data_IF_601719444066
#
_entry.id   IF_601719444066
#
_cell.length_a   1.000
_cell.length_b   1.000
_cell.length_c   1.000
_cell.angle_alpha   90.00
_cell.angle_beta   90.00
_cell.angle_gamma   90.00
#
_symmetry.space_group_name_H-M   'P 1'
#
loop_
_entity.id
_entity.type
_entity.pdbx_description
1 polymer ?
#
# COMPACT_ATOMS: atom_id res chain seq x y z
N UNK A 1 -51.80 58.85 41.42
CA UNK A 1 -50.61 59.75 40.40
C UNK A 1 -50.58 58.61 39.18
N UNK A 2 -51.80 58.47 38.70
CA UNK A 2 -52.51 59.36 37.51
C UNK A 2 -51.31 60.13 37.00
N UNK A 3 -50.97 59.90 35.38
CA UNK A 3 -51.66 60.51 34.25
C UNK A 3 -51.07 59.78 33.02
N UNK A 4 -51.62 58.57 32.05
CA UNK A 4 -52.49 58.75 31.09
C UNK A 4 -51.14 59.64 29.78
N UNK A 5 -50.87 59.10 28.45
CA UNK A 5 -51.59 59.06 27.71
C UNK A 5 -51.04 60.31 26.67
N UNK A 6 -50.42 59.42 25.15
CA UNK A 6 -50.79 60.08 23.75
C UNK A 6 -50.77 59.29 22.78
N UNK A 7 -51.37 59.14 21.86
CA UNK A 7 -52.04 58.32 21.04
C UNK A 7 -51.08 58.88 19.74
N UNK A 8 -51.35 58.47 18.50
CA UNK A 8 -51.61 58.23 17.18
C UNK A 8 -51.22 57.58 16.20
N UNK A 9 -52.37 56.36 15.79
CA UNK A 9 -52.54 55.20 14.43
C UNK A 9 -52.45 56.67 13.25
N UNK A 10 -51.65 56.27 12.24
CA UNK A 10 -52.19 55.79 10.59
C UNK A 10 -51.22 55.10 9.51
N UNK A 11 -51.88 54.20 8.94
CA UNK A 11 -51.91 54.22 7.27
C UNK A 11 -50.72 53.18 7.22
N UNK A 12 -50.92 51.64 6.46
CA UNK A 12 -50.47 51.02 5.19
C UNK A 12 -50.40 51.85 3.95
N UNK A 13 -49.41 51.41 2.91
CA UNK A 13 -49.43 50.47 2.36
C UNK A 13 -48.35 49.39 1.70
N UNK A 14 -48.45 48.42 1.24
CA UNK A 14 -47.55 47.28 1.02
C UNK A 14 -46.82 47.52 -0.53
N UNK A 15 -45.47 47.08 -0.97
CA UNK A 15 -45.42 46.89 -2.47
C UNK A 15 -44.00 46.05 -2.39
N UNK A 16 -44.43 44.70 -2.57
CA UNK A 16 -43.09 44.19 -2.89
C UNK A 16 -42.05 44.12 -4.03
N UNK A 17 -40.82 43.85 -3.89
CA UNK A 17 -39.98 43.24 -5.19
C UNK A 17 -39.34 42.42 -4.81
N UNK A 18 -39.97 41.18 -5.01
CA UNK A 18 -38.32 40.19 -4.95
C UNK A 18 -37.34 40.36 -6.01
N UNK A 19 -36.40 39.90 -5.66
CA UNK A 19 -34.60 39.36 -6.28
C UNK A 19 -34.45 38.04 -6.12
N UNK A 20 -35.30 37.30 -6.83
CA UNK A 20 -34.19 35.66 -6.62
C UNK A 20 -32.93 35.81 -6.86
N UNK A 21 -32.33 35.80 -6.32
CA UNK A 21 -30.77 35.34 -6.29
C UNK A 21 -31.02 33.39 -6.04
N UNK A 22 -31.59 33.19 -6.87
CA UNK A 22 -31.61 31.32 -7.30
C UNK A 22 -29.85 30.80 -6.84
N UNK A 23 -29.47 31.11 -5.55
CA UNK A 23 -28.34 30.06 -5.01
C UNK A 23 -28.33 28.69 -5.25
N UNK A 24 -27.73 27.93 -6.63
CA UNK A 24 -27.87 26.60 -6.51
C UNK A 24 -26.85 25.68 -5.60
N UNK A 25 -27.38 25.62 -4.56
CA UNK A 25 -26.46 24.69 -3.54
C UNK A 25 -26.50 23.45 -4.45
N UNK A 26 -24.68 23.85 -4.85
CA UNK A 26 -24.08 22.32 -5.19
C UNK A 26 -24.01 21.52 -4.45
N UNK A 27 -24.48 20.30 -3.51
CA UNK A 27 -23.81 19.60 -2.51
C UNK A 27 -22.70 18.99 -3.25
N UNK A 28 -21.79 19.95 -2.55
CA UNK A 28 -20.40 18.84 -2.58
C UNK A 28 -20.47 18.12 -2.03
N UNK A 29 -20.43 16.28 -3.12
CA UNK A 29 -19.93 15.59 -2.15
C UNK A 29 -18.89 15.16 -1.78
N UNK A 30 -18.51 15.22 -1.19
CA UNK A 30 -17.35 15.08 -0.34
C UNK A 30 -17.02 13.47 -0.47
N UNK A 31 -16.04 13.55 -1.42
CA UNK A 31 -15.19 12.00 -1.66
C UNK A 31 -14.53 12.16 -0.07
N UNK A 32 -14.73 11.42 0.64
CA UNK A 32 -13.92 11.26 1.93
C UNK A 32 -13.12 10.86 1.48
N UNK A 33 -12.11 10.90 0.86
CA UNK A 33 -10.48 10.39 1.02
C UNK A 33 -10.10 9.75 2.20
N UNK A 34 -10.40 8.38 2.04
CA UNK A 34 -9.60 7.03 2.82
C UNK A 34 -8.47 7.98 3.31
N UNK A 35 -8.37 8.15 4.50
CA UNK A 35 -6.81 8.24 4.73
C UNK A 35 -5.91 7.00 4.34
N UNK A 36 -4.56 7.16 4.00
CA UNK A 36 -3.64 5.77 3.89
C UNK A 36 -3.52 5.48 4.57
N UNK A 37 -3.90 3.81 4.61
CA UNK A 37 -4.24 3.12 5.98
C UNK A 37 -2.64 2.38 6.19
N UNK A 38 -2.16 2.72 7.31
CA UNK A 38 -1.19 2.59 7.75
C UNK A 38 -0.29 1.08 7.98
N UNK A 39 -0.97 0.39 7.26
CA UNK A 39 -1.47 -1.09 7.39
C UNK A 39 0.33 -1.47 7.08
N UNK A 40 0.40 -2.64 7.59
CA UNK A 40 1.84 -3.18 7.63
C UNK A 40 1.62 -4.40 6.68
N UNK A 41 2.03 -5.44 5.75
CA UNK A 41 2.22 -5.73 4.89
C UNK A 41 2.06 -7.35 5.82
N UNK A 42 0.73 -8.32 5.66
CA UNK A 42 1.04 -9.96 6.60
C UNK A 42 1.78 -10.57 6.57
N UNK A 43 2.51 -10.57 5.46
CA UNK A 43 3.90 -11.53 4.56
C UNK A 43 4.68 -10.68 4.14
N UNK A 44 6.47 -10.45 4.45
CA UNK A 44 7.28 -10.28 3.75
C UNK A 44 7.56 -10.17 2.26
N UNK A 45 8.15 -8.89 1.75
CA UNK A 45 7.28 -8.33 0.55
C UNK A 45 6.56 -9.09 -0.18
N UNK A 46 4.92 -8.36 0.32
CA UNK A 46 3.70 -9.08 -0.30
C UNK A 46 3.61 -8.53 -1.48
N UNK A 47 2.98 -9.56 -2.24
CA UNK A 47 2.85 -9.57 -3.95
C UNK A 47 1.63 -10.53 -3.93
N UNK A 48 0.57 -9.86 -4.37
CA UNK A 48 -0.45 -10.26 -4.83
C UNK A 48 -0.70 -10.80 -5.88
N UNK A 49 -0.98 -12.29 -5.90
CA UNK A 49 -1.16 -12.99 -7.01
C UNK A 49 -2.54 -12.95 -7.71
N UNK A 50 -3.60 -13.16 -6.99
CA UNK A 50 -4.79 -13.43 -7.18
C UNK A 50 -5.88 -11.87 -6.68
N UNK A 51 -6.36 -11.40 -7.60
CA UNK A 51 -7.08 -10.30 -7.32
C UNK A 51 -8.43 -10.04 -6.31
N UNK A 52 -9.23 -9.62 -5.32
CA UNK A 52 -10.88 -9.78 -5.35
C UNK A 52 -11.66 -9.54 -6.25
N UNK A 53 -12.47 -10.54 -6.02
CA UNK A 53 -13.10 -10.63 -7.29
C UNK A 53 -14.65 -10.88 -6.45
N UNK A 54 -15.40 -9.87 -6.01
CA UNK A 54 -16.50 -10.28 -4.77
C UNK A 54 -17.46 -11.00 -5.84
N UNK A 55 -18.29 -11.73 -5.62
CA UNK A 55 -19.64 -12.52 -6.04
C UNK A 55 -20.79 -11.59 -5.94
N UNK A 56 -21.74 -11.77 -7.19
CA UNK A 56 -22.91 -10.45 -7.07
C UNK A 56 -23.65 -11.27 -5.91
N UNK A 57 -24.01 -12.88 -5.71
CA UNK A 57 -24.45 -13.16 -4.89
C UNK A 57 -23.22 -13.64 -4.09
N UNK A 58 -24.02 -14.35 -2.55
CA UNK A 58 -23.11 -14.82 -1.50
C UNK A 58 -22.71 -16.29 -1.69
N UNK A 59 -23.49 -16.81 -2.58
CA UNK A 59 -23.37 -18.11 -3.46
C UNK A 59 -22.84 -18.71 -4.28
N UNK A 60 -22.35 -17.22 -5.88
CA UNK A 60 -21.56 -17.64 -6.47
C UNK A 60 -20.20 -17.44 -6.45
N UNK A 61 -19.75 -18.19 -8.23
CA UNK A 61 -18.36 -18.12 -7.72
C UNK A 61 -17.74 -16.62 -7.86
N UNK A 62 -16.46 -16.29 -7.42
CA UNK A 62 -15.97 -15.15 -6.68
C UNK A 62 -14.67 -15.62 -5.95
N UNK A 63 -13.38 -14.47 -5.75
CA UNK A 63 -12.59 -14.24 -4.53
C UNK A 63 -13.17 -13.53 -3.73
N UNK A 64 -13.02 -14.05 -2.43
CA UNK A 64 -13.75 -13.31 -1.63
C UNK A 64 -12.63 -12.61 -0.67
N UNK A 65 -11.16 -12.36 -1.08
CA UNK A 65 -9.61 -11.96 -0.59
C UNK A 65 -9.49 -11.85 -1.38
N UNK A 66 -8.34 -11.56 -1.34
CA UNK A 66 -6.99 -11.61 -2.26
C UNK A 66 -5.93 -13.09 -2.07
N UNK A 67 -5.13 -13.24 -3.00
CA UNK A 67 -4.14 -14.20 -2.75
C UNK A 67 -2.97 -13.65 -3.06
N UNK A 68 -1.93 -13.64 -1.97
CA UNK A 68 -0.43 -13.55 -2.16
C UNK A 68 0.64 -14.44 -1.72
N UNK A 69 1.37 -14.13 -2.80
CA UNK A 69 2.32 -15.50 -3.09
C UNK A 69 2.84 -15.41 -1.67
N UNK A 70 2.97 -16.51 -0.92
CA UNK A 70 3.77 -17.04 -0.07
C UNK A 70 4.05 -18.48 0.03
N UNK A 71 5.25 -19.22 1.04
CA UNK A 71 5.54 -20.27 0.73
C UNK A 71 5.14 -20.66 2.43
N UNK A 72 4.61 -22.24 2.65
CA UNK A 72 4.95 -22.68 3.73
C UNK A 72 6.06 -22.23 4.91
N UNK A 73 5.85 -22.10 6.41
CA UNK A 73 6.71 -21.74 7.02
C UNK A 73 7.27 -19.92 7.06
N UNK A 74 7.04 -18.96 5.89
CA UNK A 74 7.02 -18.07 6.45
C UNK A 74 5.82 -17.26 7.74
N UNK A 75 6.97 -16.09 8.17
CA UNK A 75 5.94 -15.32 9.64
C UNK A 75 4.74 -14.70 8.44
N UNK A 76 3.97 -14.86 9.51
CA UNK A 76 2.72 -14.13 9.70
C UNK A 76 2.93 -13.02 10.16
N UNK A 77 2.84 -11.50 9.93
CA UNK A 77 2.87 -10.53 10.75
C UNK A 77 1.31 -10.02 10.92
N UNK A 78 0.68 -9.06 12.10
CA UNK A 78 -0.08 -8.40 11.87
C UNK A 78 -0.37 -6.97 11.00
N UNK A 79 -1.22 -6.72 10.16
CA UNK A 79 -1.13 -5.56 9.47
C UNK A 79 -1.32 -4.15 10.94
N UNK A 80 -1.54 -4.09 11.90
CA UNK A 80 -2.14 -3.68 12.57
C UNK A 80 -2.07 -4.28 14.20
N UNK A 81 -2.13 -2.93 15.27
CA UNK A 81 -2.51 -3.74 16.42
C UNK A 81 -4.14 -4.50 16.30
N UNK A 82 -4.43 -5.64 17.53
CA UNK A 82 -5.80 -5.73 17.68
C UNK A 82 -5.66 -7.14 18.44
N UNK A 83 -6.57 -8.15 18.18
CA UNK A 83 -6.10 -9.13 18.64
C UNK A 83 -6.89 -10.64 18.13
N UNK A 84 -6.03 -11.73 18.31
CA UNK A 84 -6.96 -13.23 17.72
C UNK A 84 -8.34 -13.56 18.08
N UNK A 85 -8.90 -13.34 17.03
CA UNK A 85 -10.53 -13.72 16.97
C UNK A 85 -10.52 -15.19 17.18
N UNK A 86 -9.72 -15.92 15.87
CA UNK A 86 -9.86 -17.61 15.53
C UNK A 86 -8.24 -17.89 15.56
N UNK A 87 -8.29 -19.15 15.88
CA UNK A 87 -7.10 -19.98 15.50
C UNK A 87 -7.45 -21.58 15.42
N UNK A 88 -7.52 -22.35 14.35
CA UNK A 88 -7.99 -23.39 14.28
C UNK A 88 -8.23 -23.99 12.70
N UNK A 89 -8.93 -25.35 12.36
CA UNK A 89 -8.82 -26.04 11.23
C UNK A 89 -10.29 -25.15 10.49
N UNK A 90 -10.66 -24.55 9.30
CA UNK A 90 -11.74 -24.53 9.03
C UNK A 90 -12.02 -25.14 7.34
N UNK A 91 -12.74 -26.14 6.95
CA UNK A 91 -13.03 -26.91 6.05
C UNK A 91 -11.65 -27.42 5.86
N UNK A 92 -10.71 -28.18 6.97
CA UNK A 92 -10.03 -28.45 6.67
C UNK A 92 -8.32 -27.80 6.29
N UNK A 93 -8.31 -26.67 6.62
CA UNK A 93 -6.92 -26.05 6.40
C UNK A 93 -7.07 -25.22 8.01
N UNK A 94 -5.71 -24.84 7.83
CA UNK A 94 -5.48 -24.57 9.20
C UNK A 94 -6.24 -22.33 8.89
N UNK A 95 -6.42 -21.81 9.54
CA UNK A 95 -6.75 -20.57 9.75
C UNK A 95 -6.75 -19.91 11.37
N UNK A 96 -6.39 -18.75 10.54
CA UNK A 96 -5.94 -17.72 11.76
C UNK A 96 -6.93 -16.25 11.29
N UNK A 97 -7.51 -15.67 12.22
CA UNK A 97 -8.60 -14.76 12.27
C UNK A 97 -8.00 -13.70 13.85
N UNK A 98 -7.87 -12.16 12.71
CA UNK A 98 -7.57 -11.36 14.27
C UNK A 98 -9.07 -10.30 13.71
N UNK A 99 -8.97 -9.77 14.73
CA UNK A 99 -9.98 -8.51 15.08
C UNK A 99 -9.03 -7.29 15.06
N UNK A 100 -8.80 -6.15 14.29
CA UNK A 100 -8.12 -5.15 14.39
C UNK A 100 -9.07 -3.67 15.43
N UNK A 101 -8.07 -3.06 15.88
CA UNK A 101 -9.01 -1.61 16.35
C UNK A 101 -10.22 -0.92 15.86
N UNK A 102 -9.64 -1.08 14.41
CA UNK A 102 -10.28 -0.19 13.18
C UNK A 102 -11.71 -1.14 13.03
N UNK A 103 -12.40 -1.94 13.91
CA UNK A 103 -13.19 -3.11 13.54
C UNK A 103 -13.59 -3.79 12.45
N UNK A 104 -12.38 -4.34 12.02
CA UNK A 104 -12.16 -5.13 10.53
C UNK A 104 -11.30 -6.56 11.62
N UNK A 105 -12.20 -7.68 10.67
CA UNK A 105 -11.94 -8.57 10.71
C UNK A 105 -10.90 -9.45 9.59
N UNK A 106 -9.68 -9.57 9.71
CA UNK A 106 -8.93 -10.75 8.70
C UNK A 106 -9.01 -11.62 8.91
N UNK A 107 -8.94 -12.27 8.13
CA UNK A 107 -8.81 -14.03 7.71
C UNK A 107 -7.04 -14.62 6.98
N UNK A 108 -6.62 -15.30 7.50
CA UNK A 108 -4.89 -15.85 7.22
C UNK A 108 -5.09 -17.07 6.51
N UNK A 109 -4.95 -18.01 5.85
CA UNK A 109 -5.27 -19.09 5.15
C UNK A 109 -4.78 -19.44 4.15
N UNK A 110 -3.55 -20.44 3.90
CA UNK A 110 -3.23 -21.75 5.18
C UNK A 110 -2.64 -20.72 6.25
N UNK A 111 -2.69 -21.02 7.80
CA UNK A 111 -1.75 -20.05 8.85
C UNK A 111 -2.05 -21.33 9.80
N UNK A 112 -1.10 -20.72 11.09
CA UNK A 112 -1.59 -20.92 12.38
C UNK A 112 -0.79 -20.26 13.08
N UNK A 113 -0.90 -20.39 13.94
CA UNK A 113 -0.43 -19.19 15.41
C UNK A 113 -0.21 -20.30 17.12
N UNK A 114 0.63 -19.82 17.51
CA UNK A 114 0.71 -19.89 18.96
C UNK A 114 -0.27 -19.59 20.08
N UNK A 115 -0.46 -18.05 19.49
CA UNK A 115 -1.41 -16.69 20.11
C UNK A 115 -2.57 -17.27 20.20
N UNK A 116 -3.76 -17.32 21.24
CA UNK A 116 -4.68 -17.78 21.63
C UNK A 116 -6.04 -16.69 21.46
N UNK A 117 -7.02 -17.12 21.00
CA UNK A 117 -8.50 -16.20 20.88
C UNK A 117 -8.19 -15.27 22.28
N UNK A 118 -8.05 -13.93 21.69
CA UNK A 118 -8.16 -12.69 23.15
C UNK A 118 -6.90 -12.41 23.74
N UNK A 119 -6.19 -13.09 22.52
CA UNK A 119 -4.54 -12.56 22.84
C UNK A 119 -4.05 -11.10 21.90
N UNK A 120 -3.55 -10.55 22.28
CA UNK A 120 -3.16 -8.98 21.57
C UNK A 120 -2.19 -9.23 20.99
N UNK A 121 -1.70 -8.09 20.26
CA UNK A 121 -0.74 -7.89 19.32
C UNK A 121 -0.60 -6.52 18.62
N UNK A 122 0.72 -5.82 18.94
CA UNK A 122 1.22 -4.86 18.14
C UNK A 122 1.19 -4.75 16.46
N UNK A 123 1.03 -3.70 16.02
CA UNK A 123 1.54 -3.97 14.24
C UNK A 123 2.88 -4.22 13.96
N UNK A 124 2.77 -4.89 12.65
CA UNK A 124 3.80 -5.24 12.43
C UNK A 124 4.81 -6.87 13.35
N UNK A 125 3.87 -7.23 14.61
CA UNK A 125 4.32 -8.31 15.25
C UNK A 125 4.02 -9.88 14.48
N UNK A 126 5.12 -10.39 14.84
CA UNK A 126 4.91 -11.90 13.63
C UNK A 126 3.52 -12.60 15.01
N UNK A 127 2.64 -12.98 14.75
CA UNK A 127 1.60 -13.31 15.11
C UNK A 127 1.34 -15.09 14.89
N UNK A 128 2.07 -15.30 14.09
CA UNK A 128 2.34 -16.53 13.43
C UNK A 128 3.00 -17.31 12.21
N UNK A 129 2.30 -18.32 11.68
CA UNK A 129 3.45 -19.01 10.23
C UNK A 129 2.15 -19.43 9.22
N UNK A 130 2.61 -19.15 7.68
CA UNK A 130 2.28 -19.38 6.85
C UNK A 130 1.95 -20.86 6.62
N UNK A 131 1.18 -21.45 6.56
CA UNK A 131 0.69 -23.10 6.74
C UNK A 131 0.67 -23.36 5.78
N UNK A 132 0.58 -24.94 5.15
CA UNK A 132 0.36 -25.69 4.03
C UNK A 132 -1.07 -26.08 3.95
N UNK A 133 -1.61 -26.52 2.28
CA UNK A 133 -2.59 -26.79 2.35
C UNK A 133 -3.38 -25.26 1.34
N UNK A 134 -4.26 -25.29 1.17
CA UNK A 134 -5.42 -23.91 0.45
C UNK A 134 -5.55 -24.55 -0.90
N UNK A 135 -6.14 -23.54 -1.45
CA UNK A 135 -7.15 -23.40 -2.78
C UNK A 135 -5.81 -23.37 -3.98
N UNK A 136 -4.84 -22.67 -4.24
CA UNK A 136 -4.43 -22.09 -4.80
C UNK A 136 -3.30 -23.45 -5.25
N UNK A 137 -2.87 -23.53 -6.64
CA UNK A 137 -2.35 -24.44 -6.92
C UNK A 137 -0.80 -24.22 -7.27
N UNK A 138 -0.20 -22.96 -6.86
CA UNK A 138 1.16 -22.56 -6.01
C UNK A 138 1.01 -22.77 -4.85
N UNK A 139 2.07 -22.43 -3.71
CA UNK A 139 1.79 -21.59 -2.28
C UNK A 139 1.35 -20.44 -2.50
N UNK A 140 0.09 -20.08 -1.66
CA UNK A 140 -0.30 -19.15 -1.40
C UNK A 140 -1.07 -18.56 -0.08
N UNK A 141 -1.13 -17.75 0.63
CA UNK A 141 -1.67 -17.37 1.82
C UNK A 141 -2.54 -16.43 0.84
N UNK A 142 -4.36 -16.71 1.10
CA UNK A 142 -5.59 -16.24 1.04
C UNK A 142 -5.96 -15.36 2.34
N UNK A 143 -6.01 -14.13 2.03
CA UNK A 143 -6.37 -13.09 3.20
C UNK A 143 -7.80 -12.51 2.31
N UNK A 144 -8.69 -12.81 3.70
CA UNK A 144 -10.11 -12.11 3.56
C UNK A 144 -10.23 -11.12 4.77
N UNK A 145 -10.65 -10.24 4.14
CA UNK A 145 -11.04 -8.80 5.07
C UNK A 145 -12.69 -8.85 4.98
N UNK A 146 -13.57 -7.82 6.11
CA UNK A 146 -14.93 -7.92 6.01
C UNK A 146 -15.23 -6.51 7.47
N UNK A 147 -15.73 -5.75 7.85
CA UNK A 147 -16.42 -5.28 8.99
C UNK A 147 -16.66 -5.93 10.01
N UNK A 148 -16.32 -6.10 11.02
CA UNK A 148 -16.84 -6.97 12.47
C UNK A 148 -18.61 -7.07 12.53
N UNK A 149 -19.12 -5.70 12.25
CA UNK A 149 -20.45 -5.46 12.48
C UNK A 149 -21.10 -6.26 11.28
N UNK A 150 -20.41 -6.71 10.30
CA UNK A 150 -21.20 -6.94 9.33
C UNK A 150 -20.87 -8.41 9.18
N UNK A 151 -22.68 -9.07 8.18
CA UNK A 151 -22.59 -10.32 7.99
C UNK A 151 -22.03 -10.90 7.04
N UNK A 152 -20.16 -11.20 7.42
CA UNK A 152 -19.22 -11.40 6.49
C UNK A 152 -19.56 -10.33 5.15
N UNK A 153 -19.69 -9.37 4.83
CA UNK A 153 -19.65 -8.87 3.63
C UNK A 153 -18.33 -8.05 3.56
N UNK A 154 -17.39 -9.10 2.49
CA UNK A 154 -16.21 -9.48 2.22
C UNK A 154 -15.91 -7.72 1.48
N UNK A 155 -14.82 -7.44 1.85
CA UNK A 155 -14.31 -6.32 1.20
C UNK A 155 -12.51 -6.32 0.73
N UNK A 156 -12.53 -5.94 -0.39
CA UNK A 156 -10.85 -5.96 -0.97
C UNK A 156 -10.13 -5.49 -0.02
N UNK A 157 -8.85 -6.79 0.56
CA UNK A 157 -8.00 -6.31 1.43
C UNK A 157 -6.55 -5.68 0.53
N UNK A 158 -6.72 -5.88 -0.58
CA UNK A 158 -5.33 -5.17 -1.62
C UNK A 158 -5.28 -3.80 -1.42
N UNK A 159 -6.59 -2.85 -0.82
CA UNK A 159 -6.78 -1.64 -0.91
C UNK A 159 -5.94 -1.17 0.95
N UNK A 160 -6.14 -1.88 1.52
CA UNK A 160 -5.56 -1.53 2.68
C UNK A 160 -4.00 -1.64 2.91
N UNK A 161 -3.05 -2.18 2.01
CA UNK A 161 -1.45 -2.46 1.76
C UNK A 161 -0.79 -1.90 1.20
N UNK A 162 -1.56 -0.87 -0.09
CA UNK A 162 -0.74 0.10 -0.47
C UNK A 162 -0.48 -0.59 -1.91
N UNK A 163 -1.53 -1.99 -2.16
CA UNK A 163 -1.26 -2.61 -3.25
C UNK A 163 -2.74 -2.04 -4.28
N UNK A 164 -2.45 -0.74 -5.17
CA UNK A 164 -3.66 -0.69 -5.59
C UNK A 164 -3.27 -1.75 -6.75
N UNK A 165 -4.56 -2.40 -7.17
CA UNK A 165 -4.66 -3.13 -8.92
C UNK A 165 -3.52 -2.71 -9.94
N UNK A 166 -3.17 -3.50 -10.69
CA UNK A 166 -2.79 -2.71 -11.74
C UNK A 166 -4.05 -2.60 -12.71
N UNK A 167 -4.34 -1.80 -13.22
CA UNK A 167 -5.52 -2.05 -14.07
C UNK A 167 -4.62 -1.80 -15.66
N UNK A 168 -5.02 -3.46 -15.88
CA UNK A 168 -4.67 -3.59 -17.74
C UNK A 168 -5.48 -2.56 -18.17
N UNK A 169 -4.81 -1.20 -19.01
CA UNK A 169 -4.80 -0.48 -19.95
C UNK A 169 -5.38 -1.79 -20.91
N UNK A 170 -6.15 -1.35 -22.45
CA UNK A 170 -6.24 -2.48 -23.21
C UNK A 170 -4.76 -2.15 -23.32
N UNK A 171 -4.79 -3.49 -24.44
CA UNK A 171 -3.04 -3.95 -25.22
C UNK A 171 -3.38 -3.22 -26.47
N UNK A 172 -3.61 -1.68 -26.43
CA UNK A 172 -3.50 -1.00 -28.13
C UNK A 172 -2.43 0.74 -27.63
N UNK A 173 -1.69 0.50 -27.80
CA UNK A 173 -0.12 1.10 -28.52
C UNK A 173 0.70 0.69 -27.09
N UNK A 174 2.01 0.08 -27.72
CA UNK A 174 3.45 0.00 -27.93
C UNK A 174 3.62 1.27 -27.62
N UNK A 175 4.07 2.46 -26.62
CA UNK A 175 4.56 3.73 -26.31
C UNK A 175 5.86 3.64 -26.80
N UNK A 176 5.84 4.92 -27.49
CA UNK A 176 6.96 5.72 -28.10
C UNK A 176 7.84 5.95 -26.98
N UNK A 177 9.50 5.27 -27.67
CA UNK A 177 10.38 5.44 -26.76
C UNK A 177 10.47 6.22 -25.59
N UNK A 178 11.10 5.81 -24.45
CA UNK A 178 11.06 6.89 -23.15
C UNK A 178 11.98 8.02 -23.49
N UNK A 179 11.12 9.18 -23.07
CA UNK A 179 12.45 10.28 -23.16
C UNK A 179 13.66 10.15 -22.31
N UNK A 180 14.88 10.28 -22.82
CA UNK A 180 15.91 9.97 -22.13
C UNK A 180 16.36 11.58 -20.99
N UNK A 181 15.57 11.35 -20.11
CA UNK A 181 15.99 12.19 -18.90
C UNK A 181 16.87 11.98 -18.14
N UNK A 182 17.64 13.48 -18.10
CA UNK A 182 19.23 13.67 -17.29
C UNK A 182 19.56 13.00 -15.97
N UNK A 183 19.94 11.78 -16.07
CA UNK A 183 19.61 11.19 -15.01
C UNK A 183 20.47 9.92 -15.03
N UNK A 184 21.55 9.99 -15.87
CA UNK A 184 22.22 8.33 -16.39
C UNK A 184 23.19 8.04 -15.63
N UNK A 185 22.78 7.14 -14.90
CA UNK A 185 23.68 6.17 -14.41
C UNK A 185 23.69 5.10 -14.83
N UNK A 186 24.79 4.07 -15.15
CA UNK A 186 24.91 3.11 -15.90
C UNK A 186 24.89 2.06 -14.35
N UNK A 187 25.41 2.48 -13.22
CA UNK A 187 25.60 1.88 -12.20
C UNK A 187 24.36 2.16 -10.72
N UNK A 188 24.18 1.27 -10.01
CA UNK A 188 23.25 1.29 -9.44
C UNK A 188 23.44 2.18 -8.22
N UNK A 189 22.52 3.09 -7.80
CA UNK A 189 22.40 3.93 -6.56
C UNK A 189 22.76 3.41 -5.31
N UNK A 190 22.31 2.40 -4.79
CA UNK A 190 22.22 1.34 -4.15
C UNK A 190 23.85 0.63 -3.26
N UNK A 191 24.24 1.25 -2.03
CA UNK A 191 25.23 1.03 -1.93
C UNK A 191 25.63 0.71 -1.11
N UNK A 192 26.97 0.32 0.25
CA UNK A 192 27.23 -0.14 1.39
C UNK A 192 27.70 1.16 1.66
N UNK A 193 27.11 1.33 3.52
CA UNK A 193 27.15 2.40 4.05
C UNK A 193 27.03 2.19 5.62
N UNK A 194 27.74 2.67 6.65
CA UNK A 194 27.75 2.84 8.05
C UNK A 194 28.18 1.90 8.24
N UNK A 195 28.99 0.65 8.25
CA UNK A 195 29.57 0.07 8.04
C UNK A 195 28.77 -1.73 8.58
N UNK A 196 27.79 -1.79 7.75
CA UNK A 196 27.09 -2.39 7.75
C UNK A 196 26.92 -3.54 7.14
N UNK A 197 26.57 -4.73 6.65
CA UNK A 197 26.56 -5.65 6.23
C UNK A 197 24.90 -5.53 5.33
N UNK A 198 24.19 -6.22 4.07
CA UNK A 198 23.44 -6.11 3.61
C UNK A 198 22.58 -6.65 3.82
N UNK A 199 21.12 -6.56 3.75
CA UNK A 199 20.43 -6.64 4.64
C UNK A 199 20.32 -6.92 6.60
N UNK A 200 21.34 -6.08 7.02
CA UNK A 200 21.95 -6.24 7.94
C UNK A 200 21.95 -5.03 9.16
N UNK A 201 21.36 -3.82 8.33
CA UNK A 201 21.30 -2.60 9.23
C UNK A 201 19.92 -2.61 10.06
N UNK A 202 20.44 -2.10 11.67
CA UNK A 202 19.49 -1.77 12.57
C UNK A 202 18.67 -0.80 12.09
N UNK A 203 17.19 -0.83 12.74
CA UNK A 203 16.10 -0.18 12.70
C UNK A 203 16.34 1.23 12.81
N UNK A 204 17.42 1.10 14.17
CA UNK A 204 17.82 2.54 14.68
C UNK A 204 18.63 3.42 13.41
N UNK A 205 19.46 2.57 12.86
CA UNK A 205 20.35 3.18 12.04
C UNK A 205 19.07 4.25 10.70
N UNK A 206 18.07 3.80 10.42
CA UNK A 206 17.20 3.90 9.17
C UNK A 206 15.65 4.63 9.78
N UNK A 207 14.71 5.18 9.04
CA UNK A 207 14.23 6.55 9.31
C UNK A 207 12.68 5.44 8.39
N UNK A 208 11.37 5.52 8.81
CA UNK A 208 10.56 5.11 8.59
C UNK A 208 9.69 6.08 7.28
N UNK A 209 8.86 5.43 6.52
CA UNK A 209 8.36 6.77 5.17
C UNK A 209 7.15 7.12 5.58
N UNK A 210 7.02 8.64 5.54
CA UNK A 210 5.10 9.07 6.43
C UNK A 210 4.25 8.51 5.17
N UNK A 211 4.73 8.41 4.12
CA UNK A 211 3.48 7.71 3.29
C UNK A 211 3.41 6.52 3.04
N UNK A 212 4.30 5.57 3.79
CA UNK A 212 4.61 3.76 3.75
C UNK A 212 5.09 3.05 4.86
N UNK A 213 3.70 3.47 6.28
CA UNK A 213 4.25 2.75 7.00
C UNK A 213 4.74 1.86 7.25
N UNK A 214 5.92 0.99 8.47
CA UNK A 214 6.55 -0.15 8.54
C UNK A 214 7.57 -0.43 7.00
N UNK A 215 7.71 0.48 5.91
CA UNK A 215 8.79 0.34 5.28
C UNK A 215 9.90 1.53 5.99
N UNK A 216 10.98 1.07 5.53
CA UNK A 216 12.21 1.77 6.10
C UNK A 216 13.36 2.34 5.25
N UNK A 217 14.15 3.46 5.15
CA UNK A 217 15.42 3.77 4.25
C UNK A 217 16.36 4.39 5.16
N UNK A 218 17.12 4.07 4.35
CA UNK A 218 18.37 5.46 5.32
C UNK A 218 18.09 6.38 5.40
N UNK A 219 18.28 7.63 6.67
CA UNK A 219 17.40 8.72 6.82
C UNK A 219 17.11 9.95 5.78
N UNK A 220 18.79 10.24 5.13
CA UNK A 220 18.65 11.08 3.68
C UNK A 220 17.37 10.44 2.81
N UNK A 221 17.66 9.30 2.27
CA UNK A 221 17.26 8.89 1.23
C UNK A 221 15.54 9.03 1.57
N UNK A 222 15.31 8.31 2.98
CA UNK A 222 13.74 8.48 3.48
C UNK A 222 13.03 10.31 3.39
N UNK A 223 13.52 10.83 3.76
CA UNK A 223 13.49 12.44 3.75
C UNK A 223 13.52 12.87 2.22
N UNK A 224 14.23 12.94 1.16
CA UNK A 224 14.72 12.63 0.05
C UNK A 224 13.17 12.11 -0.67
N UNK A 225 12.51 11.16 -0.33
CA UNK A 225 11.56 10.15 -0.73
C UNK A 225 10.18 10.98 -0.32
N UNK A 226 10.04 11.07 0.63
CA UNK A 226 8.55 11.83 1.36
C UNK A 226 8.85 13.29 0.45
N UNK A 227 10.21 14.17 0.27
CA UNK A 227 9.87 15.01 -0.65
C UNK A 227 9.36 14.82 -1.85
N UNK A 228 9.60 14.09 -2.32
CA UNK A 228 9.08 12.98 -3.83
C UNK A 228 7.75 13.12 -3.74
N UNK A 229 7.28 12.08 -2.93
CA UNK A 229 5.67 11.50 -2.75
C UNK A 229 4.91 12.68 -2.54
N UNK A 230 5.36 13.65 -1.67
CA UNK A 230 4.87 14.82 -1.71
C UNK A 230 4.53 15.72 -3.12
N UNK A 231 5.79 15.63 -3.94
CA UNK A 231 5.71 16.22 -5.17
C UNK A 231 4.75 15.66 -6.50
N UNK A 232 4.70 14.37 -6.34
CA UNK A 232 3.76 13.62 -7.14
C UNK A 232 2.47 13.44 -6.93
N UNK A 233 2.07 13.75 -5.21
CA UNK A 233 0.73 13.45 -4.41
C UNK A 233 0.57 14.70 -5.63
N UNK A 234 1.12 16.52 -5.10
CA UNK A 234 0.46 17.59 -6.08
C UNK A 234 0.42 17.47 -7.49
N UNK A 235 0.70 16.56 -8.24
CA UNK A 235 0.44 16.21 -9.83
C UNK A 235 -0.59 15.23 -9.77
N UNK A 236 -0.25 14.25 -8.97
CA UNK A 236 -1.77 12.90 -9.21
C UNK A 236 -2.60 12.68 -8.64
N UNK A 237 -2.75 13.56 -7.07
CA UNK A 237 -3.70 13.66 -6.14
C UNK A 237 -3.89 12.54 -5.03
N UNK A 238 -3.08 11.47 -5.01
CA UNK A 238 -2.26 10.84 -4.06
C UNK A 238 -0.87 10.25 -4.18
N UNK A 239 -0.55 10.22 -3.00
CA UNK A 239 1.13 10.05 -2.47
C UNK A 239 1.13 8.64 -3.11
N UNK A 240 3.06 8.85 -3.40
CA UNK A 240 3.23 7.62 -3.78
C UNK A 240 3.22 6.42 -3.67
N UNK A 241 2.73 5.19 -4.00
CA UNK A 241 2.29 3.75 -3.12
C UNK A 241 3.68 3.10 -3.16
N UNK A 242 4.35 2.52 -2.11
CA UNK A 242 5.91 1.80 -1.87
C UNK A 242 5.46 0.50 -1.31
N UNK A 243 5.64 -0.40 -2.55
CA UNK A 243 5.64 -1.78 -2.12
C UNK A 243 6.56 -2.74 -1.79
N UNK A 244 7.37 -2.12 -1.71
CA UNK A 244 8.74 -2.58 -0.69
C UNK A 244 9.85 -1.63 -0.72
N UNK A 245 11.04 -1.48 0.33
CA UNK A 245 11.77 -1.01 0.76
C UNK A 245 12.45 -1.36 1.30
N UNK A 246 13.21 -1.30 2.54
CA UNK A 246 14.22 -2.27 3.33
C UNK A 246 14.69 -3.24 3.12
N UNK A 247 15.24 -4.48 2.63
CA UNK A 247 14.72 -5.70 2.60
C UNK A 247 15.74 -6.56 3.74
N UNK A 248 15.59 -6.70 4.67
CA UNK A 248 16.42 -7.42 5.84
C UNK A 248 16.48 -8.86 5.26
N UNK A 249 17.79 -9.40 5.68
CA UNK A 249 18.37 -10.72 5.18
C UNK A 249 17.73 -11.78 5.51
N UNK A 250 16.70 -12.15 6.27
CA UNK A 250 15.87 -13.02 6.37
C UNK A 250 14.53 -13.00 5.37
N UNK A 251 14.23 -11.83 5.02
CA UNK A 251 13.52 -11.64 3.94
C UNK A 251 13.67 -11.89 2.64
N UNK A 252 15.31 -11.53 2.50
CA UNK A 252 16.01 -11.71 1.23
C UNK A 252 16.24 -13.23 1.11
N UNK A 253 16.09 -14.33 2.13
CA UNK A 253 15.84 -15.63 2.06
C UNK A 253 14.93 -16.45 1.52
N UNK A 254 13.75 -15.73 2.29
CA UNK A 254 12.18 -15.68 1.80
C UNK A 254 12.08 -15.67 0.25
N UNK A 255 12.32 -14.54 -0.28
CA UNK A 255 12.09 -14.31 -1.57
C UNK A 255 13.32 -15.27 -2.29
N UNK A 256 13.92 -15.19 -2.00
CA UNK A 256 14.99 -16.69 -2.96
C UNK A 256 14.45 -18.09 -2.72
N UNK A 257 13.40 -18.47 -1.54
CA UNK A 257 12.63 -19.39 -1.69
C UNK A 257 11.51 -19.59 -2.28
N UNK A 258 10.86 -18.46 -2.35
CA UNK A 258 10.22 -18.19 -3.11
C UNK A 258 10.35 -18.12 -4.92
N UNK A 259 11.28 -17.13 -5.08
CA UNK A 259 11.82 -16.65 -6.77
C UNK A 259 12.70 -17.45 -7.12
N UNK A 260 13.17 -18.22 -6.69
CA UNK A 260 14.50 -18.65 -7.01
C UNK A 260 15.96 -17.85 -7.59
N UNK A 261 15.69 -18.09 -9.42
CA UNK A 261 16.30 -17.17 -9.71
C UNK A 261 16.40 -15.55 -10.26
N UNK A 262 14.78 -15.41 -9.80
CA UNK A 262 14.36 -14.00 -9.99
C UNK A 262 14.96 -13.38 -8.86
N UNK A 263 15.01 -13.92 -7.63
CA UNK A 263 15.16 -13.34 -6.82
C UNK A 263 16.68 -13.20 -6.41
N UNK A 264 17.81 -11.94 -6.11
CA UNK A 264 18.70 -11.85 -5.89
C UNK A 264 19.23 -12.56 -4.67
N UNK A 265 20.92 -13.11 -4.73
CA UNK A 265 20.78 -13.67 -3.82
C UNK A 265 21.02 -13.57 -2.55
N UNK A 266 21.07 -13.59 -1.39
CA UNK A 266 20.97 -13.21 0.20
C UNK A 266 22.02 -12.76 0.19
N UNK A 267 22.08 -11.00 1.00
CA UNK A 267 23.16 -10.38 1.27
C UNK A 267 23.88 -9.43 -0.23
N UNK A 268 22.87 -9.90 -1.07
CA UNK A 268 23.30 -9.21 -2.74
C UNK A 268 22.23 -8.00 -2.96
N UNK A 269 20.86 -7.98 -2.29
CA UNK A 269 20.12 -6.97 -3.21
C UNK A 269 20.34 -5.55 -2.58
N UNK A 270 19.93 -4.61 -3.37
CA UNK A 270 20.05 -3.41 -3.50
C UNK A 270 19.16 -2.48 -2.51
N UNK A 271 18.01 -4.13 -2.05
CA UNK A 271 16.94 -3.29 -0.77
C UNK A 271 17.58 -3.15 0.08
N UNK A 272 18.60 -4.50 0.37
CA UNK A 272 19.11 -4.77 2.03
C UNK A 272 20.03 -3.61 2.22
N UNK A 273 20.63 -2.83 0.98
CA UNK A 273 21.30 -1.40 1.49
C UNK A 273 19.91 0.15 2.15
N UNK A 274 19.12 -0.14 2.33
CA UNK A 274 17.98 0.86 2.66
C UNK A 274 17.92 2.62 1.80
N UNK A 275 18.19 1.55 0.44
CA UNK A 275 18.52 3.01 -0.48
C UNK A 275 17.49 2.87 -1.71
N UNK A 276 16.64 1.57 -1.69
CA UNK A 276 16.38 1.22 -2.79
C UNK A 276 14.31 1.16 -2.92
N UNK A 277 13.49 1.48 -3.50
CA UNK A 277 12.14 1.73 -3.05
C UNK A 277 11.44 0.37 -4.85
N UNK A 278 10.46 -0.33 -4.19
CA UNK A 278 9.39 -0.78 -5.38
C UNK A 278 8.44 0.15 -5.35
N UNK A 279 7.94 0.76 -6.25
CA UNK A 279 6.81 1.59 -6.38
C UNK A 279 5.64 1.23 -7.13
N UNK A 280 4.26 1.35 -6.54
CA UNK A 280 2.92 1.48 -7.33
C UNK A 280 2.36 2.58 -8.06
N UNK A 281 1.31 3.00 -8.08
CA UNK A 281 0.62 4.28 -7.91
C UNK A 281 0.55 4.37 -9.71
N UNK A 282 1.00 3.06 -10.72
CA UNK A 282 0.98 3.87 -12.11
C UNK A 282 2.40 3.58 -12.64
N UNK A 283 3.49 3.66 -11.53
CA UNK A 283 4.34 4.03 -12.25
C UNK A 283 5.08 2.77 -12.24
N UNK A 284 4.86 1.83 -11.72
CA UNK A 284 5.22 0.39 -11.96
C UNK A 284 4.62 -0.36 -13.34
N UNK A 285 4.73 0.50 -14.20
CA UNK A 285 4.51 0.79 -15.90
C UNK A 285 4.96 1.54 -16.61
N UNK A 286 5.62 0.74 -17.66
CA UNK A 286 6.24 1.34 -18.54
C UNK A 286 5.17 2.31 -19.48
N UNK A 287 5.93 3.85 -19.77
CA UNK A 287 4.63 4.53 -20.57
C UNK A 287 3.86 5.31 -19.74
N UNK A 288 2.91 4.88 -18.38
CA UNK A 288 2.16 5.77 -18.05
C UNK A 288 2.54 7.10 -17.69
N UNK A 289 1.58 8.14 -17.39
CA UNK A 289 2.16 9.48 -17.35
C UNK A 289 2.86 9.25 -16.22
N UNK A 290 2.60 8.83 -14.97
CA UNK A 290 2.89 8.35 -13.65
C UNK A 290 4.50 8.08 -13.91
N UNK A 291 4.74 6.75 -14.44
CA UNK A 291 6.49 6.47 -14.95
C UNK A 291 7.18 7.57 -15.32
N UNK A 292 6.30 8.26 -16.42
CA UNK A 292 7.14 9.17 -16.98
C UNK A 292 7.74 10.52 -16.33
N UNK A 293 6.30 10.72 -15.48
CA UNK A 293 6.83 11.83 -14.60
C UNK A 293 8.01 11.93 -13.63
N UNK A 294 7.62 10.29 -12.89
CA UNK A 294 9.01 9.73 -12.12
C UNK A 294 10.16 10.01 -12.73
N UNK A 295 10.30 9.61 -14.26
CA UNK A 295 11.71 9.98 -15.23
C UNK A 295 12.16 11.22 -15.22
N UNK A 296 11.61 12.14 -15.24
CA UNK A 296 11.80 13.72 -15.54
C UNK A 296 11.85 14.67 -14.40
N UNK A 297 11.84 13.87 -13.11
CA UNK A 297 11.55 14.75 -11.71
C UNK A 297 12.42 13.91 -10.71
N UNK A 298 12.07 12.63 -10.28
CA UNK A 298 12.79 11.82 -9.58
C UNK A 298 14.29 12.17 -9.55
N UNK A 299 14.96 12.80 -10.56
CA UNK A 299 16.63 12.96 -10.11
C UNK A 299 16.38 14.12 -9.04
N UNK A 300 15.73 15.08 -9.48
CA UNK A 300 15.76 16.40 -8.84
C UNK A 300 15.79 16.09 -6.96
N UNK A 301 15.36 14.68 -6.77
CA UNK A 301 15.28 14.74 -5.71
C UNK A 301 16.21 13.66 -5.11
N UNK A 302 17.46 13.40 -5.90
CA UNK A 302 18.25 12.26 -5.67
C UNK A 302 18.00 11.01 -5.85
N UNK A 303 16.60 10.61 -6.81
CA UNK A 303 16.21 9.16 -7.14
C UNK A 303 16.73 9.37 -8.76
N UNK A 304 16.37 7.78 -8.40
CA UNK A 304 16.90 7.38 -9.95
C UNK A 304 16.42 6.27 -10.81
N UNK A 305 16.23 5.77 -11.95
CA UNK A 305 15.50 4.86 -12.41
C UNK A 305 16.59 4.38 -12.98
N UNK A 306 17.23 3.46 -12.32
CA UNK A 306 18.82 2.77 -12.78
C UNK A 306 18.73 2.09 -14.15
N UNK A 307 20.42 2.09 -14.91
CA UNK A 307 19.70 2.03 -16.18
C UNK A 307 19.32 0.34 -16.38
N UNK A 308 19.84 -0.47 -15.79
CA UNK A 308 19.87 -2.02 -15.80
C UNK A 308 17.81 -2.13 -15.98
N UNK A 309 17.59 -1.80 -15.16
CA UNK A 309 15.81 -1.44 -14.35
C UNK A 309 15.25 -1.06 -16.04
N UNK A 310 15.30 -0.42 -16.74
CA UNK A 310 14.82 0.36 -17.99
C UNK A 310 14.09 -0.01 -19.12
N UNK A 311 13.03 -0.21 -19.72
CA UNK A 311 12.61 -0.58 -20.66
C UNK A 311 13.96 -1.76 -21.59
N UNK A 312 14.85 -0.76 -21.72
CA UNK A 312 16.04 -1.82 -22.92
C UNK A 312 16.94 -2.08 -21.42
N UNK A 313 16.72 -2.36 -20.70
CA UNK A 313 17.58 -2.49 -19.76
C UNK A 313 18.17 -4.64 -19.67
N UNK A 314 18.95 -4.91 -18.66
CA UNK A 314 19.22 -6.15 -18.62
C UNK A 314 17.92 -7.10 -18.09
N UNK A 315 16.98 -6.31 -17.04
CA UNK A 315 16.11 -6.74 -16.11
C UNK A 315 14.95 -5.75 -16.12
N UNK A 316 14.45 -6.03 -16.93
CA UNK A 316 13.37 -4.11 -16.87
C UNK A 316 12.16 -4.30 -15.59
N UNK A 317 12.35 -3.13 -15.21
CA UNK A 317 11.41 -3.16 -13.38
C UNK A 317 10.95 -1.56 -13.10
N UNK A 318 10.06 -1.29 -14.28
CA UNK A 318 9.63 -0.18 -14.04
C UNK A 318 8.81 0.37 -13.03
N UNK A 319 9.13 -0.51 -11.38
CA UNK A 319 8.65 -0.18 -10.29
C UNK A 319 9.68 0.19 -9.85
N UNK A 320 11.33 -0.14 -9.79
CA UNK A 320 12.82 0.06 -9.42
C UNK A 320 13.04 1.31 -9.37
N UNK A 321 12.95 2.41 -8.24
CA UNK A 321 14.10 2.91 -8.21
C UNK A 321 15.17 2.93 -6.97
N UNK A 322 16.13 3.74 -6.96
CA UNK A 322 17.14 3.90 -6.39
C UNK A 322 17.45 5.27 -5.71
N UNK A 323 17.93 5.35 -4.30
CA UNK A 323 18.59 7.24 -3.94
C UNK A 323 19.95 6.77 -4.13
N UNK A 324 20.15 8.11 -4.98
CA UNK A 324 21.97 8.29 -4.99
C UNK A 324 22.12 9.54 -5.02
N UNK A 325 23.03 10.15 -4.16
CA UNK A 325 23.70 11.23 -3.74
C UNK A 325 24.61 11.31 -3.78
#
# INVERSE_FOLDING_TARGET
>A
MTIAAALVLTGTPPTASAASGSASTRTQVSFQRSAPTNWVTPVPAMEIIEAFDPPDKPWLKGHRGIDVLAVEGEPLRAPTEGTIRFAGTVAGTATVSILTESDRVLTFQPAATSLKKGEGFAAGEEIGTVGSGGHCQRSCLHIGAWPAASDKRYVDPGKFFGQEQSALLPLSRKPAKEPTGGGDSATSGAGAWGGHSNGRIPASAMCQLDSAPGQMLRCDAQAAFDRLSTAFEARFGAPISVTDAYRDYATQVILKRRKGRMAATPGTSNHGWALAVDLGSGINSFGTAQHQWMRANAPKFGWIHPGWARQTGSLPEPWHWEFRK
#
